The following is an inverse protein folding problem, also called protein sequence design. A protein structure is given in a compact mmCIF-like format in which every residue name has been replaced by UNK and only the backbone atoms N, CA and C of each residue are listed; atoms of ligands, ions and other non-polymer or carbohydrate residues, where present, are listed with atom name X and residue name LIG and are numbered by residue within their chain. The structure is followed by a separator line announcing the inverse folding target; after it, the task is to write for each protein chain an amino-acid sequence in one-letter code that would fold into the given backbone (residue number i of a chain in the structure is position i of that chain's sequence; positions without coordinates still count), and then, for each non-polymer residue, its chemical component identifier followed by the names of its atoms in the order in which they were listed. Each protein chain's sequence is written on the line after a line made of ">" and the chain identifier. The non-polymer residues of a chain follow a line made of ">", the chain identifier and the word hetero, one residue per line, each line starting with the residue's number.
data_IF_623617580317
#
_entry.id   IF_623617580317
#
_cell.length_a   1.000
_cell.length_b   1.000
_cell.length_c   1.000
_cell.angle_alpha   90.00
_cell.angle_beta   90.00
_cell.angle_gamma   90.00
#
_symmetry.space_group_name_H-M   'P 1'
#
loop_
_entity.id
_entity.type
_entity.pdbx_description
1 polymer ?
#
# COMPACT_ATOMS: atom_id res chain seq x y z
N UNK A 1 -9.18 4.96 14.68
CA UNK A 1 -8.36 4.11 14.83
C UNK A 1 -8.31 3.54 16.78
N UNK A 2 -7.82 2.43 16.76
CA UNK A 2 -7.22 2.01 18.37
C UNK A 2 -5.83 1.91 18.69
N UNK A 3 -4.81 1.54 17.71
CA UNK A 3 -3.52 1.86 17.79
C UNK A 3 -2.48 2.33 16.62
N UNK A 4 -1.55 2.41 16.74
CA UNK A 4 -0.73 3.09 15.92
C UNK A 4 0.78 1.88 15.99
N UNK A 5 0.88 0.90 14.72
CA UNK A 5 2.10 0.30 14.98
C UNK A 5 2.60 0.83 14.33
N UNK A 6 4.41 0.75 14.78
CA UNK A 6 5.49 1.51 13.29
C UNK A 6 5.86 0.16 13.00
N UNK A 7 6.47 0.36 12.24
CA UNK A 7 7.73 -0.91 11.11
C UNK A 7 9.31 -0.29 12.09
N UNK A 8 9.69 -0.91 11.83
CA UNK A 8 11.28 -0.28 11.91
C UNK A 8 12.30 -0.35 11.17
N UNK A 9 13.71 0.41 11.41
CA UNK A 9 14.63 0.24 10.28
C UNK A 9 15.77 -0.97 10.24
N UNK A 10 16.02 -1.21 9.05
CA UNK A 10 16.81 -2.77 8.68
C UNK A 10 17.79 -1.85 7.92
N UNK A 11 18.93 -2.69 8.08
CA UNK A 11 20.15 -3.00 6.93
C UNK A 11 19.60 -3.92 5.81
N UNK A 12 19.38 -3.12 4.74
CA UNK A 12 19.06 -4.02 3.55
C UNK A 12 19.86 -4.08 2.28
N UNK A 13 19.79 -4.92 1.36
CA UNK A 13 20.11 -4.92 0.08
C UNK A 13 19.71 -3.56 -0.37
N UNK A 14 20.30 -3.19 -1.83
CA UNK A 14 19.48 -2.10 -2.65
C UNK A 14 18.70 -2.60 -3.79
N UNK A 15 18.73 -4.58 -3.65
CA UNK A 15 17.95 -5.66 -4.86
C UNK A 15 16.72 -5.76 -3.96
N UNK A 16 15.10 -6.35 -4.83
CA UNK A 16 14.20 -6.70 -4.03
C UNK A 16 14.66 -8.56 -3.84
N UNK A 17 14.31 -8.77 -2.56
CA UNK A 17 14.28 -10.16 -2.33
C UNK A 17 13.84 -11.50 -3.37
N UNK A 18 14.61 -12.31 -3.47
CA UNK A 18 14.27 -13.27 -3.69
C UNK A 18 13.65 -14.36 -3.11
N UNK A 19 12.54 -15.25 -4.14
CA UNK A 19 11.00 -16.44 -3.53
C UNK A 19 11.19 -15.65 -1.80
N UNK A 20 11.56 -16.40 -0.85
CA UNK A 20 10.81 -16.66 0.89
C UNK A 20 11.85 -15.74 1.56
N UNK A 21 12.42 -15.34 0.77
CA UNK A 21 13.48 -14.37 1.88
C UNK A 21 13.13 -13.06 2.59
N UNK A 22 13.40 -13.17 3.58
CA UNK A 22 12.72 -11.83 4.56
C UNK A 22 13.13 -10.48 4.06
N UNK A 23 12.28 -9.26 3.78
CA UNK A 23 12.36 -8.17 3.12
C UNK A 23 11.88 -7.26 4.22
N UNK A 24 12.11 -6.15 3.32
CA UNK A 24 11.19 -4.70 4.22
C UNK A 24 11.02 -3.93 3.14
N UNK A 25 9.05 -3.69 3.06
CA UNK A 25 8.54 -2.57 1.83
C UNK A 25 9.82 -1.93 1.91
N UNK A 26 9.47 -1.06 0.48
CA UNK A 26 9.76 0.13 0.08
C UNK A 26 8.77 0.70 0.41
N UNK A 27 9.03 2.34 0.58
CA UNK A 27 8.01 3.34 0.60
C UNK A 27 6.62 3.66 -0.62
N UNK A 28 7.42 2.83 -1.76
CA UNK A 28 6.63 3.09 -2.66
C UNK A 28 5.51 1.92 -2.60
N UNK A 29 5.67 1.14 -1.77
CA UNK A 29 5.09 -0.18 -1.67
C UNK A 29 3.27 0.13 -0.91
N UNK A 30 3.27 1.36 -0.34
CA UNK A 30 2.19 1.89 -0.13
C UNK A 30 1.67 3.44 -0.28
N UNK A 31 2.22 3.97 -1.23
CA UNK A 31 2.68 5.23 -1.75
C UNK A 31 1.90 5.64 -2.68
N UNK A 32 0.93 4.66 -3.58
CA UNK A 32 0.04 5.11 -4.53
C UNK A 32 -1.28 4.81 -4.31
N UNK A 33 -1.65 4.63 -3.60
CA UNK A 33 -3.07 4.51 -2.71
C UNK A 33 -4.04 2.85 -3.04
N UNK A 34 -2.83 1.66 -3.45
CA UNK A 34 -2.76 0.52 -3.60
C UNK A 34 -1.24 -0.20 -2.80
N UNK A 35 -1.60 -1.10 -3.07
CA UNK A 35 0.00 -2.66 -2.06
C UNK A 35 0.60 -2.98 -3.46
N UNK A 36 1.71 -2.71 -3.25
CA UNK A 36 2.83 -3.49 -4.10
C UNK A 36 3.60 -4.35 -3.23
N UNK A 37 3.34 -5.34 -2.88
CA UNK A 37 4.12 -6.52 -2.29
C UNK A 37 5.82 -6.41 -2.97
N UNK A 38 5.86 -6.47 -4.32
CA UNK A 38 7.37 -6.53 -5.04
C UNK A 38 7.93 -5.42 -4.99
N UNK A 39 7.57 -4.06 -4.36
CA UNK A 39 8.23 -2.94 -3.91
C UNK A 39 9.04 -3.53 -2.41
N UNK A 40 10.26 -3.88 -2.57
CA UNK A 40 10.72 -4.51 -1.08
C UNK A 40 12.26 -4.50 -1.49
N UNK A 41 12.90 -4.30 -0.53
CA UNK A 41 14.20 -4.27 -0.05
C UNK A 41 14.93 -6.27 1.09
N UNK A 42 15.66 -6.77 -0.01
CA UNK A 42 16.06 -8.22 0.92
C UNK A 42 16.65 -7.16 2.19
N UNK A 43 16.34 -8.09 3.15
CA UNK A 43 17.45 -8.04 4.14
C UNK A 43 18.87 -8.52 3.97
N UNK A 44 19.83 -8.35 5.11
CA UNK A 44 20.93 -8.66 4.67
C UNK A 44 20.96 -10.21 5.57
N UNK A 45 20.34 -10.10 6.33
CA UNK A 45 20.49 -11.65 7.57
C UNK A 45 19.31 -11.87 7.52
N UNK A 46 18.92 -13.02 6.98
CA UNK A 46 17.55 -13.84 6.91
C UNK A 46 16.82 -13.78 8.43
N UNK A 47 18.29 -13.73 9.42
CA UNK A 47 17.88 -13.84 11.05
C UNK A 47 16.76 -12.64 11.12
N UNK A 48 17.30 -11.98 10.82
CA UNK A 48 16.47 -9.99 10.94
C UNK A 48 14.59 -10.21 10.79
N UNK A 49 14.35 -11.29 11.13
CA UNK A 49 12.86 -11.13 10.36
C UNK A 49 12.08 -11.11 11.61
N UNK A 50 11.57 -10.09 11.54
CA UNK A 50 10.31 -9.56 13.09
C UNK A 50 9.14 -10.16 12.80
N UNK A 51 8.70 -10.50 13.47
CA UNK A 51 6.88 -10.97 13.57
C UNK A 51 6.04 -9.77 13.65
N UNK A 52 6.60 -9.43 14.49
CA UNK A 52 5.80 -8.24 14.76
C UNK A 52 5.95 -6.91 13.80
N UNK A 53 6.69 -6.94 12.83
CA UNK A 53 6.58 -5.87 11.65
C UNK A 53 6.30 -6.76 10.41
N UNK A 54 5.77 -7.54 10.62
CA UNK A 54 5.46 -8.56 9.58
C UNK A 54 4.06 -7.96 8.96
N UNK A 55 4.22 -7.70 7.42
CA UNK A 55 2.98 -7.68 7.10
C UNK A 55 2.27 -8.82 6.92
N UNK A 56 0.78 -8.54 7.13
CA UNK A 56 -0.24 -9.24 6.97
C UNK A 56 -1.60 -9.02 5.94
N UNK A 57 -2.42 -9.89 5.61
CA UNK A 57 -3.56 -10.00 4.97
C UNK A 57 -4.59 -9.14 6.06
N UNK A 58 -5.29 -7.96 5.32
CA UNK A 58 -6.35 -7.24 6.13
C UNK A 58 -5.37 -5.95 7.25
N UNK A 59 -3.83 -5.80 6.94
CA UNK A 59 -2.86 -5.03 7.08
C UNK A 59 -3.99 -3.15 6.31
N UNK A 60 -3.87 -2.13 6.74
CA UNK A 60 -4.18 -0.56 7.06
C UNK A 60 -2.58 -0.01 7.00
N UNK A 61 -1.95 0.12 5.75
CA UNK A 61 -0.67 1.00 5.81
C UNK A 61 -0.79 2.09 5.60
N UNK A 62 0.19 3.22 5.86
CA UNK A 62 0.36 4.14 6.25
C UNK A 62 1.75 5.26 6.21
N UNK A 63 1.50 6.06 4.71
CA UNK A 63 2.58 6.02 4.75
C UNK A 63 2.96 7.45 5.68
N UNK A 64 3.75 7.80 6.92
CA UNK A 64 3.94 8.23 7.55
C UNK A 64 5.31 9.43 7.05
N UNK A 65 5.94 9.44 6.52
CA UNK A 65 6.74 10.27 5.61
C UNK A 65 7.08 10.38 4.37
N UNK A 66 6.98 11.09 3.36
CA UNK A 66 6.96 10.90 1.89
C UNK A 66 7.25 12.60 1.68
N UNK A 67 7.12 12.73 0.54
CA UNK A 67 6.86 14.53 0.04
C UNK A 67 5.58 14.71 0.15
N UNK A 68 5.07 16.48 0.09
CA UNK A 68 4.03 16.50 0.63
C UNK A 68 2.53 16.41 -0.10
N UNK A 69 2.91 16.06 -1.16
CA UNK A 69 2.02 15.72 -1.89
C UNK A 69 1.91 14.14 -1.77
N UNK A 70 2.51 13.26 -1.49
CA UNK A 70 1.70 11.75 -1.16
C UNK A 70 1.94 11.38 0.26
N UNK A 71 2.77 12.57 1.23
CA UNK A 71 2.59 11.79 2.47
C UNK A 71 0.92 11.70 3.30
N UNK A 72 1.00 10.35 4.02
CA UNK A 72 -0.31 10.19 4.09
C UNK A 72 -1.36 9.19 3.49
N UNK A 73 -0.27 8.67 2.55
CA UNK A 73 -1.52 7.95 1.50
C UNK A 73 -1.30 6.43 1.91
N UNK A 74 -2.56 5.89 1.62
CA UNK A 74 -3.05 4.41 2.25
C UNK A 74 -3.05 3.37 1.32
N UNK A 75 -3.03 1.86 1.57
CA UNK A 75 -3.02 0.92 1.08
C UNK A 75 -3.30 0.05 1.64
N UNK A 76 -4.31 -0.47 1.37
CA UNK A 76 -4.78 -1.98 2.27
C UNK A 76 -4.18 -2.93 1.20
N UNK A 77 -3.83 -4.22 2.39
CA UNK A 77 -3.32 -5.52 2.11
C UNK A 77 -4.68 -6.43 1.62
N UNK A 78 -4.53 -6.88 1.12
CA UNK A 78 -5.70 -7.77 0.42
C UNK A 78 -5.50 -9.34 0.54
N UNK A 79 -3.88 -9.43 0.36
CA UNK A 79 -3.18 -10.80 -0.12
C UNK A 79 -1.64 -10.04 0.45
N UNK A 80 -0.63 -11.07 0.84
CA UNK A 80 0.40 -10.24 0.61
C UNK A 80 1.29 -11.81 0.85
N UNK A 81 2.82 -11.90 0.12
CA UNK A 81 3.70 -13.07 0.37
C UNK A 81 4.03 -13.05 1.58
N UNK A 82 4.73 -14.07 2.71
CA UNK A 82 5.11 -14.22 3.80
C UNK A 82 6.15 -13.56 3.85
N UNK A 83 6.87 -13.26 5.25
CA UNK A 83 8.24 -12.50 5.56
C UNK A 83 8.48 -11.10 5.18
N UNK A 84 7.24 -10.23 4.48
CA UNK A 84 7.89 -9.23 4.31
C UNK A 84 7.19 -8.19 6.03
N UNK A 85 8.26 -7.26 5.70
CA UNK A 85 7.93 -6.51 6.97
C UNK A 85 7.76 -4.90 6.98
N UNK A 86 7.12 -4.32 7.76
CA UNK A 86 7.21 -2.83 7.46
C UNK A 86 8.44 -1.70 7.89
N UNK A 87 8.85 -1.12 7.13
CA UNK A 87 9.74 0.06 7.20
C UNK A 87 9.12 1.12 8.29
N UNK A 88 10.46 1.67 9.32
CA UNK A 88 9.77 2.99 10.35
C UNK A 88 9.18 4.04 9.50
N UNK A 89 9.17 4.39 7.87
CA UNK A 89 8.42 5.13 6.92
C UNK A 89 6.74 4.95 6.57
N UNK A 90 6.58 3.71 7.46
CA UNK A 90 4.99 2.93 7.07
C UNK A 90 4.66 2.49 8.63
N UNK A 91 3.11 3.50 9.43
CA UNK A 91 2.65 2.60 9.66
C UNK A 91 1.17 1.80 9.47
N UNK A 92 1.13 0.96 10.68
CA UNK A 92 0.02 0.02 10.15
C UNK A 92 -1.03 0.86 11.60
N UNK A 93 -2.27 0.89 10.28
CA UNK A 93 -3.11 1.31 11.43
C UNK A 93 -4.11 0.41 11.94
N UNK A 94 -4.48 0.05 12.99
CA UNK A 94 -5.15 -0.78 14.01
C UNK A 94 -6.81 0.17 14.15
N UNK A 95 -8.12 -0.74 13.51
CA UNK A 95 -9.04 0.17 13.96
C UNK A 95 -10.15 -0.43 15.00
N UNK A 96 -10.77 0.25 15.43
CA UNK A 96 -11.60 -0.62 16.54
C UNK A 96 -13.45 -1.02 15.53
N UNK A 97 -14.09 -1.80 15.89
CA UNK A 97 -15.16 -2.15 15.40
C UNK A 97 -16.32 -1.17 15.29
N UNK A 98 -15.80 -0.03 15.03
CA UNK A 98 -16.84 1.18 14.50
C UNK A 98 -16.17 0.88 13.50
N UNK A 99 -14.89 1.67 12.76
CA UNK A 99 -14.42 1.82 11.44
C UNK A 99 -13.82 0.53 10.59
N UNK A 100 -14.45 0.25 9.55
CA UNK A 100 -14.14 -0.39 8.35
C UNK A 100 -12.72 -0.08 8.14
N UNK A 101 -11.60 -0.75 7.70
CA UNK A 101 -10.76 -0.51 7.42
C UNK A 101 -10.55 -0.25 5.63
N UNK A 102 -11.14 -1.10 4.75
CA UNK A 102 -11.38 -0.56 3.66
C UNK A 102 -12.36 0.50 3.08
N UNK A 103 -13.08 1.80 4.09
CA UNK A 103 -13.49 2.50 4.44
C UNK A 103 -12.98 3.53 4.93
N UNK A 104 -12.07 3.43 5.81
CA UNK A 104 -11.07 4.09 6.05
C UNK A 104 -10.07 4.59 4.97
N UNK A 105 -9.81 3.34 4.64
CA UNK A 105 -8.39 3.60 3.68
C UNK A 105 -9.06 4.38 1.99
N UNK A 106 -10.16 4.18 1.57
CA UNK A 106 -10.68 4.91 0.63
C UNK A 106 -11.02 6.78 0.81
N UNK A 107 -11.30 6.66 2.06
CA UNK A 107 -11.46 8.03 2.75
C UNK A 107 -10.26 8.75 2.95
N UNK A 108 -8.97 8.53 3.66
CA UNK A 108 -8.01 8.72 3.65
C UNK A 108 -7.14 9.09 2.58
N UNK A 109 -7.00 8.33 0.98
CA UNK A 109 -7.12 8.61 -0.31
C UNK A 109 -8.09 9.19 -1.36
N UNK A 110 -9.21 9.81 -0.52
CA UNK A 110 -10.21 10.76 -1.44
C UNK A 110 -9.45 12.31 -1.65
N UNK A 111 -9.66 12.69 -2.62
CA UNK A 111 -8.77 13.78 -2.91
C UNK A 111 -9.54 14.54 -2.20
N UNK A 112 -11.13 15.36 -2.05
CA UNK A 112 -11.71 15.82 -0.77
C UNK A 112 -10.91 15.87 0.53
N UNK A 113 -9.92 14.73 0.62
CA UNK A 113 -9.44 14.53 2.32
C UNK A 113 -8.42 14.81 2.21
N UNK A 114 -7.66 14.23 1.34
CA UNK A 114 -6.20 14.60 1.14
C UNK A 114 -5.56 16.08 1.31
N UNK A 115 -6.21 17.16 1.08
CA UNK A 115 -5.34 18.37 1.81
C UNK A 115 -6.02 18.20 2.97
N UNK A 116 -6.96 17.34 3.82
CA UNK A 116 -6.94 17.72 5.25
C UNK A 116 -5.82 16.68 5.90
N UNK A 117 -5.53 16.18 5.05
CA UNK A 117 -4.14 15.09 5.55
C UNK A 117 -3.20 16.02 5.29
N UNK A 118 -2.75 16.31 4.60
CA UNK A 118 -1.76 17.59 4.48
C UNK A 118 -1.75 18.56 5.58
N UNK A 119 -2.80 19.02 5.93
CA UNK A 119 -2.42 20.07 7.00
C UNK A 119 -1.99 19.18 8.55
N UNK A 120 -1.74 18.34 8.15
CA UNK A 120 -1.27 17.88 9.81
C UNK A 120 0.36 17.34 9.75
N UNK A 121 0.52 17.43 8.68
CA UNK A 121 2.46 17.73 8.55
C UNK A 121 3.17 18.47 8.45
N UNK A 122 3.88 17.59 8.98
CA UNK A 122 5.00 18.71 9.48
C UNK A 122 6.23 18.04 8.69
N UNK A 123 7.16 19.47 8.30
CA UNK A 123 8.78 19.30 7.57
C UNK A 123 9.20 20.64 6.53
N UNK A 124 9.82 21.00 6.21
CA UNK A 124 10.26 22.17 5.53
C UNK A 124 9.74 21.52 4.27
N UNK A 125 9.13 22.51 3.62
CA UNK A 125 8.40 22.68 2.39
C UNK A 125 8.99 21.95 1.21
N UNK A 126 10.51 21.38 0.96
CA UNK A 126 11.28 20.96 0.02
C UNK A 126 11.51 19.75 -0.28
N UNK A 127 11.52 18.40 1.02
CA UNK A 127 12.14 17.32 0.80
C UNK A 127 10.90 16.35 1.22
N UNK A 128 10.84 16.02 2.54
CA UNK A 128 9.95 15.16 3.55
C UNK A 128 9.15 15.77 4.02
N UNK A 129 7.89 15.51 4.35
CA UNK A 129 7.11 15.81 5.06
C UNK A 129 6.85 14.25 6.25
N UNK A 130 6.63 14.90 7.44
CA UNK A 130 5.96 13.68 8.67
C UNK A 130 4.72 13.85 9.03
N UNK A 131 4.38 13.03 9.23
CA UNK A 131 2.72 13.12 10.36
C UNK A 131 3.01 11.90 11.38
N UNK A 132 2.95 12.25 12.67
CA UNK A 132 3.07 11.84 14.04
C UNK A 132 2.03 10.99 14.37
N UNK A 133 2.07 9.51 15.29
CA UNK A 133 1.25 9.61 15.84
C UNK A 133 0.17 10.52 16.36
N UNK A 134 0.52 11.04 17.03
CA UNK A 134 -0.68 11.82 17.78
C UNK A 134 -1.13 12.69 16.83
N UNK A 135 -0.90 13.58 15.87
CA UNK A 135 -1.43 14.01 15.33
C UNK A 135 -2.47 13.44 13.97
N UNK A 136 -1.80 12.10 13.57
CA UNK A 136 -3.14 11.19 13.19
C UNK A 136 -4.16 10.86 14.57
N UNK A 137 -3.78 10.45 14.91
CA UNK A 137 -5.10 10.18 16.12
C UNK A 137 -5.68 11.28 16.60
N UNK A 138 -5.18 12.56 16.30
CA UNK A 138 -6.17 13.77 16.40
C UNK A 138 -6.94 14.21 15.29
N UNK A 139 -7.09 13.84 14.15
CA UNK A 139 -7.51 13.75 13.18
C UNK A 139 -9.14 13.67 13.43
N UNK A 140 -9.75 13.94 12.92
CA UNK A 140 -11.10 14.10 13.16
C UNK A 140 -12.03 13.61 11.64
N UNK A 141 -12.57 12.84 11.86
CA UNK A 141 -13.07 11.78 10.33
C UNK A 141 -14.95 11.79 10.75
N UNK A 142 -15.41 12.19 9.64
CA UNK A 142 -17.02 11.70 9.36
C UNK A 142 -16.64 10.11 9.25
N UNK A 143 -17.54 9.41 10.42
CA UNK A 143 -17.97 8.09 10.52
C UNK A 143 -19.15 7.65 10.33
N UNK A 144 -19.63 6.95 9.52
CA UNK A 144 -20.86 6.57 8.86
C UNK A 144 -21.12 5.38 9.88
N UNK A 145 -22.40 5.06 10.18
CA UNK A 145 -22.70 3.66 10.62
C UNK A 145 -22.08 2.80 10.55
N UNK A 146 -21.78 1.71 10.67
CA UNK A 146 -20.47 0.65 10.36
C UNK A 146 -21.16 -0.43 9.61
N UNK A 147 -22.44 -0.69 8.98
CA UNK A 147 -23.37 -1.30 8.43
C UNK A 147 -22.90 -0.76 6.97
N UNK A 148 -23.43 0.53 6.77
CA UNK A 148 -23.06 1.59 5.47
C UNK A 148 -21.87 1.20 5.12
N UNK A 149 -20.49 1.58 6.04
CA UNK A 149 -19.20 1.06 5.64
C UNK A 149 -18.45 -0.29 5.23
N UNK A 150 -19.73 -1.11 5.82
CA UNK A 150 -19.50 -2.73 5.53
C UNK A 150 -19.97 -2.90 3.60
N UNK A 151 -21.28 -2.04 3.55
CA UNK A 151 -22.11 -2.59 2.05
C UNK A 151 -20.73 -1.60 1.25
N UNK A 152 -20.21 -0.52 1.76
CA UNK A 152 -19.08 0.33 0.84
C UNK A 152 -18.22 -0.47 0.66
N UNK A 153 -17.66 -0.93 1.32
CA UNK A 153 -16.31 -1.91 1.33
C UNK A 153 -16.19 -3.14 0.90
N UNK A 154 -17.66 -3.79 0.72
CA UNK A 154 -18.11 -4.93 -0.07
C UNK A 154 -18.15 -4.77 -1.63
N UNK A 155 -18.80 -3.47 -1.94
CA UNK A 155 -19.36 -2.91 -3.23
C UNK A 155 -17.32 -2.27 -3.69
N UNK A 156 -16.57 -1.79 -2.91
CA UNK A 156 -14.88 -1.38 -3.43
C UNK A 156 -14.22 -3.19 -3.81
N UNK A 157 -14.44 -4.15 -3.26
CA UNK A 157 -13.68 -5.13 -2.94
C UNK A 157 -14.47 -5.82 -4.08
N UNK A 158 -15.80 -5.77 -4.35
CA UNK A 158 -16.17 -6.18 -5.89
C UNK A 158 -15.36 -5.43 -6.96
N UNK A 159 -15.85 -4.15 -6.93
CA UNK A 159 -14.73 -3.27 -7.65
C UNK A 159 -13.63 -3.40 -8.14
N UNK A 160 -12.83 -3.72 -7.39
CA UNK A 160 -10.98 -3.91 -7.31
C UNK A 160 -11.12 -5.40 -7.49
N UNK A 161 -11.72 -6.30 -7.70
CA UNK A 161 -11.21 -7.43 -8.04
C UNK A 161 -12.10 -7.42 -9.52
N UNK A 162 -12.89 -7.07 -9.66
CA UNK A 162 -13.39 -6.79 -11.63
C UNK A 162 -12.39 -6.53 -11.99
N UNK A 163 -11.43 -5.16 -11.36
CA UNK A 163 -10.57 -4.50 -12.18
C UNK A 163 -9.55 -5.11 -12.06
N UNK A 164 -9.24 -5.84 -11.19
CA UNK A 164 -7.42 -6.69 -11.60
C UNK A 164 -8.10 -8.24 -12.48
N UNK A 165 -9.65 -8.09 -12.57
CA UNK A 165 -9.77 -9.47 -13.84
C UNK A 165 -9.51 -8.60 -14.76
N UNK A 166 -10.34 -7.46 -15.11
CA UNK A 166 -10.20 -6.71 -16.63
C UNK A 166 -8.89 -6.50 -17.07
N UNK A 167 -7.50 -6.57 -15.99
CA UNK A 167 -6.17 -6.07 -16.41
C UNK A 167 -5.93 -7.43 -16.38
N UNK A 168 -5.92 -8.47 -15.92
CA UNK A 168 -5.20 -9.51 -16.35
C UNK A 168 -6.06 -10.06 -17.76
N UNK A 169 -6.86 -9.65 -18.03
CA UNK A 169 -7.32 -10.13 -19.36
C UNK A 169 -6.58 -8.88 -20.66
N UNK A 170 -6.91 -8.00 -20.75
CA UNK A 170 -5.79 -6.97 -21.10
C UNK A 170 -4.62 -7.41 -21.32
N UNK A 171 -3.58 -7.81 -20.50
CA UNK A 171 -2.43 -8.48 -20.78
C UNK A 171 -2.08 -9.09 -21.43
N UNK A 172 -3.28 -10.33 -21.50
CA UNK A 172 -3.45 -11.67 -22.55
C UNK A 172 -3.79 -11.38 -23.43
N UNK A 173 -4.75 -10.42 -23.90
CA UNK A 173 -5.00 -9.65 -25.08
C UNK A 173 -3.52 -8.62 -25.65
N UNK A 174 -2.84 -8.75 -25.00
CA UNK A 174 -1.87 -7.57 -25.81
C UNK A 174 -0.71 -8.75 -26.32
N UNK A 175 -0.61 -9.51 -25.38
CA UNK A 175 0.67 -10.40 -25.41
C UNK A 175 -0.24 -11.69 -26.29
N UNK A 176 -1.32 -11.56 -27.10
CA UNK A 176 -1.71 -12.87 -27.95
C UNK A 176 -1.57 -12.07 -29.09
N UNK A 177 -1.67 -10.85 -29.08
CA UNK A 177 -1.54 -9.47 -29.93
C UNK A 177 0.00 -9.62 -30.66
N UNK A 178 1.01 -9.41 -29.69
CA UNK A 178 2.24 -9.17 -29.85
C UNK A 178 2.90 -10.99 -30.92
N UNK A 179 2.36 -11.93 -30.59
CA UNK A 179 2.81 -13.04 -31.26
C UNK A 179 2.17 -12.85 -32.30
N UNK A 180 0.68 -12.69 -32.71
CA UNK A 180 0.20 -12.63 -34.09
C UNK A 180 0.74 -11.44 -34.76
N UNK A 181 1.40 -10.42 -34.70
CA UNK A 181 2.02 -9.80 -35.41
C UNK A 181 2.89 -10.11 -35.99
N UNK A 182 4.07 -10.77 -34.73
CA UNK A 182 5.13 -11.34 -35.29
C UNK A 182 5.43 -12.59 -35.89
N UNK A 183 4.07 -13.36 -35.67
CA UNK A 183 3.56 -14.80 -36.91
C UNK A 183 3.51 -14.25 -38.06
N UNK A 184 2.65 -13.15 -38.21
CA UNK A 184 2.28 -12.66 -39.34
C UNK A 184 2.98 -11.89 -40.24
N UNK A 185 3.49 -10.62 -39.61
CA UNK A 185 4.33 -9.29 -40.06
C UNK A 185 5.90 -9.70 -39.73
N UNK A 186 6.11 -10.20 -38.75
CA UNK A 186 7.66 -10.45 -38.50
C UNK A 186 8.29 -11.46 -39.42
N UNK A 187 8.10 -10.52 -40.68
CA UNK A 187 8.79 -11.69 -41.81
C UNK A 187 10.28 -11.91 -41.78
N UNK A 188 10.89 -13.29 -42.02
CA UNK A 188 12.21 -13.52 -42.50
C UNK A 188 12.87 -12.63 -43.27
N UNK A 189 13.90 -11.45 -42.88
CA UNK A 189 14.14 -10.82 -43.48
C UNK A 189 15.10 -11.85 -44.38
N UNK A 190 15.26 -11.67 -46.19
CA UNK A 190 15.36 -12.14 -46.76
C UNK A 190 17.36 -11.83 -47.31
#
# INVERSE_FOLDING_TARGET
>A
IESIDNGKSFVCDSEAREGEWPAVLKLSAATYGYYLPEENKAVLDKNQFIEGAAVREGDLLFTRKNTPELVGMCAYVYDTPSKLMLPDLIFRLNTNKRCNKIFLWKLINHDLFRDYIQTIATGSAKSMSNISKERLLGLKIILPPIKLQEQFAAFVTQTDKSKLTIQKSLEELETLNKALMQKYFGGNGV
#
